data_IF_326843555966
#
_entry.id   IF_326843555966
#
_cell.length_a   1.000
_cell.length_b   1.000
_cell.length_c   1.000
_cell.angle_alpha   90.00
_cell.angle_beta   90.00
_cell.angle_gamma   90.00
#
_symmetry.space_group_name_H-M   'P 1'
#
loop_
_entity.id
_entity.type
_entity.pdbx_description
1 polymer ?
#
# COMPACT_ATOMS: atom_id res chain seq x y z
N UNK A 1 -39.75 -11.16 12.64
CA UNK A 1 -38.65 -10.98 12.04
C UNK A 1 -39.17 -9.86 10.84
N UNK A 2 -37.94 -8.63 11.14
CA UNK A 2 -38.37 -7.92 10.09
C UNK A 2 -37.42 -7.65 9.23
N UNK A 3 -38.15 -7.30 8.06
CA UNK A 3 -38.14 -7.39 6.80
C UNK A 3 -37.12 -5.73 6.34
N UNK A 4 -35.86 -5.73 6.45
CA UNK A 4 -35.10 -5.11 5.71
C UNK A 4 -35.57 -4.30 4.24
N UNK A 5 -36.17 -3.71 4.09
CA UNK A 5 -37.13 -3.11 2.74
C UNK A 5 -35.20 -2.82 2.37
N UNK A 6 -35.05 -3.26 1.01
CA UNK A 6 -34.04 -2.47 0.13
C UNK A 6 -34.34 -1.68 -0.45
N UNK A 7 -34.13 -0.43 0.19
CA UNK A 7 -34.68 1.02 -0.43
C UNK A 7 -33.84 1.42 -2.13
N UNK A 8 -34.32 1.30 -3.25
CA UNK A 8 -33.81 1.31 -4.16
C UNK A 8 -33.24 2.99 -4.16
N UNK A 9 -31.77 2.98 -4.47
CA UNK A 9 -30.97 4.21 -4.30
C UNK A 9 -31.32 4.31 -5.25
N UNK A 10 -32.30 5.51 -5.25
CA UNK A 10 -32.13 7.56 -6.34
C UNK A 10 -31.10 7.61 -6.93
N UNK A 11 -31.46 8.49 -7.88
CA UNK A 11 -29.81 9.09 -8.08
C UNK A 11 -29.66 10.15 -6.51
N UNK A 12 -27.88 10.54 -6.11
CA UNK A 12 -27.85 10.92 -5.29
C UNK A 12 -26.83 11.99 -5.78
N UNK A 13 -27.06 13.52 -5.90
CA UNK A 13 -26.25 14.69 -6.56
C UNK A 13 -24.61 14.58 -6.16
N UNK A 14 -23.66 14.86 -6.50
CA UNK A 14 -22.55 15.02 -5.94
C UNK A 14 -21.78 15.44 -4.87
N UNK A 15 -22.32 16.53 -4.38
CA UNK A 15 -21.86 17.20 -3.56
C UNK A 15 -22.91 16.71 -1.85
N UNK A 16 -23.22 15.78 -2.25
CA UNK A 16 -24.25 14.48 -1.20
C UNK A 16 -23.38 13.22 -1.16
N UNK A 17 -22.77 13.31 -1.94
CA UNK A 17 -21.71 11.44 -1.92
C UNK A 17 -20.97 12.00 -0.21
N UNK A 18 -21.21 10.89 0.41
CA UNK A 18 -20.10 10.91 1.59
C UNK A 18 -18.60 11.04 1.37
N UNK A 19 -17.94 11.63 2.13
CA UNK A 19 -16.46 11.75 2.06
C UNK A 19 -15.81 10.33 1.89
N UNK A 20 -14.46 10.69 1.91
CA UNK A 20 -13.74 8.92 1.59
C UNK A 20 -13.67 8.60 3.08
N UNK A 21 -13.07 9.51 3.95
CA UNK A 21 -13.30 9.26 5.00
C UNK A 21 -14.91 8.33 5.91
N UNK A 22 -16.11 8.98 5.60
CA UNK A 22 -16.96 8.34 6.07
C UNK A 22 -17.30 7.04 5.17
N UNK A 23 -16.80 6.49 4.22
CA UNK A 23 -16.72 5.83 3.51
C UNK A 23 -16.09 4.50 4.26
N UNK A 24 -14.82 4.75 4.88
CA UNK A 24 -13.84 4.08 5.99
C UNK A 24 -14.20 3.38 6.56
N UNK A 25 -15.70 3.88 7.20
CA UNK A 25 -15.92 3.32 8.27
C UNK A 25 -16.87 1.94 8.06
N UNK A 26 -16.21 1.28 8.93
CA UNK A 26 -17.01 -0.16 8.76
C UNK A 26 -15.86 -1.02 8.00
N UNK A 27 -14.97 -0.78 6.64
CA UNK A 27 -14.21 -1.33 5.94
C UNK A 27 -12.97 -2.06 6.71
N UNK A 28 -12.96 -1.49 7.92
CA UNK A 28 -11.83 -2.24 8.30
C UNK A 28 -12.16 -3.55 9.19
N UNK A 29 -13.38 -3.87 9.04
CA UNK A 29 -14.07 -5.23 9.62
C UNK A 29 -13.60 -6.30 9.19
N UNK A 30 -13.33 -6.27 7.92
CA UNK A 30 -13.22 -7.01 6.43
C UNK A 30 -11.82 -7.35 6.48
N UNK A 31 -10.76 -7.06 6.73
CA UNK A 31 -9.26 -7.17 6.74
C UNK A 31 -8.69 -8.51 7.23
N UNK A 32 -8.03 -8.71 6.46
CA UNK A 32 -7.13 -9.99 6.75
C UNK A 32 -6.68 -9.80 7.91
N UNK A 33 -6.09 -10.65 9.01
CA UNK A 33 -5.34 -10.58 9.82
C UNK A 33 -3.49 -10.33 9.36
N UNK A 34 -3.07 -9.42 10.01
CA UNK A 34 -1.70 -9.00 9.22
C UNK A 34 -0.79 -10.11 9.68
N UNK A 35 0.05 -10.24 8.75
CA UNK A 35 1.03 -11.81 8.59
C UNK A 35 2.56 -10.93 9.31
N UNK A 36 3.08 -12.05 10.32
CA UNK A 36 3.71 -11.76 10.67
C UNK A 36 5.62 -12.18 10.57
N UNK A 37 4.93 -13.06 9.20
CA UNK A 37 5.78 -13.89 9.00
C UNK A 37 6.77 -12.88 7.87
N UNK A 38 7.24 -11.47 7.44
CA UNK A 38 8.40 -10.63 7.01
C UNK A 38 8.70 -10.43 7.90
N UNK A 39 8.82 -10.13 8.96
CA UNK A 39 9.66 -9.60 10.32
C UNK A 39 10.81 -9.98 10.20
N UNK A 40 11.76 -9.67 10.26
CA UNK A 40 13.28 -10.12 10.05
C UNK A 40 13.84 -10.48 8.77
N UNK A 41 13.17 -10.04 7.84
CA UNK A 41 13.56 -10.28 6.45
C UNK A 41 14.02 -9.22 5.74
N UNK A 42 14.94 -9.24 4.87
CA UNK A 42 15.46 -8.25 4.08
C UNK A 42 16.03 -8.65 2.62
N UNK A 43 14.44 -7.70 1.73
CA UNK A 43 15.01 -8.19 0.14
C UNK A 43 15.04 -7.38 -0.50
N UNK A 44 15.94 -7.48 -1.46
CA UNK A 44 16.16 -6.47 -2.48
C UNK A 44 15.67 -7.04 -4.32
N UNK A 45 15.21 -6.17 -4.39
CA UNK A 45 14.74 -6.11 -5.98
C UNK A 45 15.57 -5.65 -7.02
N UNK A 46 15.69 -5.99 -7.79
CA UNK A 46 15.89 -4.90 -9.29
C UNK A 46 15.10 -5.05 -10.00
N UNK A 47 14.57 -3.60 -10.72
CA UNK A 47 13.78 -3.49 -11.68
C UNK A 47 14.25 -3.42 -12.76
N UNK A 48 13.40 -3.58 -14.11
CA UNK A 48 13.68 -3.11 -15.37
C UNK A 48 14.36 -1.92 -15.84
N UNK A 49 13.86 -0.63 -14.64
CA UNK A 49 14.64 0.66 -15.01
C UNK A 49 15.86 0.66 -14.38
N UNK A 50 16.18 -0.97 -14.04
CA UNK A 50 17.76 -1.19 -13.34
C UNK A 50 18.00 -0.69 -11.63
N UNK A 51 16.97 0.14 -11.40
CA UNK A 51 16.84 0.56 -10.25
C UNK A 51 16.99 -0.94 -9.05
N UNK A 52 17.31 -0.58 -8.25
CA UNK A 52 17.65 -1.37 -6.75
C UNK A 52 16.98 -0.92 -5.36
N UNK A 53 16.47 -1.30 -4.95
CA UNK A 53 15.62 -1.03 -3.69
C UNK A 53 15.84 -2.43 -2.62
N UNK A 54 16.54 -1.73 -1.51
CA UNK A 54 15.89 -2.85 -0.69
C UNK A 54 15.59 -2.45 0.65
N UNK A 55 14.41 -3.69 0.90
CA UNK A 55 13.17 -3.56 2.22
C UNK A 55 13.62 -4.18 3.02
N UNK A 56 13.95 -4.20 4.32
CA UNK A 56 14.21 -4.50 6.09
C UNK A 56 12.98 -4.62 6.48
N UNK A 57 11.98 -5.64 6.51
CA UNK A 57 11.40 -5.35 7.75
C UNK A 57 11.19 -5.61 8.99
N UNK A 58 10.75 -4.96 9.78
CA UNK A 58 10.91 -5.74 11.23
C UNK A 58 9.34 -5.52 11.43
N UNK A 59 9.19 -5.77 13.24
CA UNK A 59 7.90 -6.29 13.54
C UNK A 59 7.18 -5.38 12.93
N UNK A 60 6.53 -4.05 12.87
CA UNK A 60 5.17 -3.59 12.39
C UNK A 60 6.27 -2.31 11.47
N UNK A 61 7.56 -2.07 11.50
CA UNK A 61 8.15 -1.03 10.50
C UNK A 61 8.79 -1.32 9.59
N UNK A 62 9.33 -1.04 8.39
CA UNK A 62 9.74 -1.27 7.27
C UNK A 62 10.72 -0.78 7.29
N UNK A 63 11.63 -0.54 6.74
CA UNK A 63 13.28 0.17 6.49
C UNK A 63 13.38 -0.06 4.59
N UNK A 64 13.31 0.94 3.83
CA UNK A 64 13.25 1.13 2.73
C UNK A 64 14.42 2.12 2.26
N UNK A 65 15.75 1.38 0.83
CA UNK A 65 16.92 2.25 1.10
C UNK A 65 17.35 1.80 -0.49
N UNK A 66 16.95 2.91 -0.79
CA UNK A 66 17.43 2.82 -2.26
C UNK A 66 19.18 2.75 -2.95
N UNK A 67 19.62 1.57 -3.54
CA UNK A 67 20.92 0.78 -3.67
C UNK A 67 20.98 1.52 -4.69
N UNK A 68 20.30 1.35 -6.17
CA UNK A 68 20.94 2.27 -7.29
C UNK A 68 19.66 2.79 -7.87
N UNK A 69 20.02 4.14 -8.39
CA UNK A 69 18.47 4.34 -9.19
C UNK A 69 18.96 6.06 -9.26
N UNK A 70 17.67 6.88 -9.34
CA UNK A 70 18.04 8.36 -9.39
C UNK A 70 18.43 8.50 -8.04
N UNK A 71 17.77 8.16 -7.28
CA UNK A 71 17.99 8.71 -5.86
C UNK A 71 18.56 8.27 -4.70
N UNK A 72 19.98 7.44 -5.14
CA UNK A 72 20.64 6.80 -4.79
C UNK A 72 21.11 7.26 -3.28
N UNK A 73 20.94 6.41 -2.41
CA UNK A 73 21.63 6.54 -0.99
C UNK A 73 20.17 7.40 -0.47
N UNK A 74 19.16 7.23 -0.64
CA UNK A 74 17.92 7.66 -0.08
C UNK A 74 17.00 6.49 0.85
N UNK A 75 16.76 6.47 1.99
CA UNK A 75 16.17 5.16 2.62
C UNK A 75 15.46 6.47 3.62
N UNK A 76 14.58 5.67 4.25
CA UNK A 76 13.41 6.17 5.10
C UNK A 76 12.85 5.08 6.17
N UNK A 77 12.28 4.97 6.65
CA UNK A 77 11.20 4.06 7.97
C UNK A 77 10.04 4.53 7.76
N UNK A 78 8.87 3.38 7.58
CA UNK A 78 7.46 3.67 7.45
C UNK A 78 7.04 2.14 8.28
N UNK A 79 5.68 2.86 9.19
CA UNK A 79 5.05 1.85 9.26
C UNK A 79 4.29 1.03 8.19
N UNK A 80 4.05 -0.55 8.36
CA UNK A 80 3.63 -1.59 7.10
C UNK A 80 2.72 -2.11 7.64
N UNK A 81 1.34 -2.86 6.70
CA UNK A 81 0.58 -3.70 7.07
C UNK A 81 0.85 -4.59 5.84
N UNK A 82 0.94 -5.85 6.20
CA UNK A 82 1.32 -6.82 5.20
C UNK A 82 0.21 -8.56 5.55
N UNK A 83 -0.02 -8.70 4.48
CA UNK A 83 -1.04 -9.60 4.61
C UNK A 83 -0.76 -10.81 3.61
N UNK A 84 -0.71 -11.98 4.31
CA UNK A 84 -0.42 -13.58 3.30
C UNK A 84 -1.54 -14.06 2.62
N UNK A 85 -1.66 -13.68 1.64
CA UNK A 85 -2.57 -13.60 0.53
C UNK A 85 -2.87 -15.33 0.25
N UNK A 86 -1.52 -15.70 0.04
CA UNK A 86 -1.14 -17.50 -0.12
C UNK A 86 -0.10 -17.33 0.04
N UNK A 87 0.37 -18.85 1.05
CA UNK A 87 1.65 -19.19 1.33
C UNK A 87 2.58 -18.74 0.50
N UNK A 88 3.59 -18.05 1.31
CA UNK A 88 4.64 -17.17 0.37
C UNK A 88 4.42 -16.02 -0.72
N UNK A 89 3.06 -15.75 -0.67
CA UNK A 89 2.80 -14.66 -1.37
C UNK A 89 1.93 -13.33 -0.45
N UNK A 90 2.54 -12.08 -0.25
CA UNK A 90 2.38 -11.03 0.46
C UNK A 90 1.68 -9.65 -0.20
N UNK A 91 0.78 -9.45 0.20
CA UNK A 91 0.28 -8.03 -0.18
C UNK A 91 0.68 -6.87 0.89
N UNK A 92 1.84 -6.00 0.67
CA UNK A 92 2.70 -5.28 1.71
C UNK A 92 1.94 -3.17 1.21
N UNK A 93 1.30 -2.89 2.32
CA UNK A 93 0.97 -1.03 2.48
C UNK A 93 1.94 -0.60 3.22
N UNK A 94 2.37 0.40 2.49
CA UNK A 94 3.04 1.66 3.59
C UNK A 94 3.08 2.51 2.71
N UNK A 95 3.39 4.02 3.59
CA UNK A 95 3.22 5.12 3.69
C UNK A 95 4.41 6.17 3.40
N UNK A 96 5.22 6.27 2.32
CA UNK A 96 6.66 7.23 2.25
C UNK A 96 6.23 8.59 2.46
N UNK A 97 5.99 8.88 3.92
CA UNK A 97 5.34 10.93 4.03
C UNK A 97 5.98 11.76 3.77
N UNK A 98 7.52 12.05 3.36
CA UNK A 98 8.50 12.69 2.42
C UNK A 98 8.17 13.22 0.97
N UNK A 99 7.49 11.37 0.60
CA UNK A 99 7.36 11.47 -1.08
C UNK A 99 5.77 11.30 -1.14
N UNK A 100 4.94 12.36 -0.11
CA UNK A 100 3.61 11.73 -0.27
C UNK A 100 3.03 10.46 -1.05
N UNK A 101 3.53 9.27 -0.88
CA UNK A 101 3.45 8.33 -1.81
C UNK A 101 2.72 7.12 -1.34
N UNK A 102 1.95 6.27 -1.12
CA UNK A 102 1.14 5.34 -0.93
C UNK A 102 1.98 3.95 -2.26
N UNK A 103 3.05 2.84 -1.66
CA UNK A 103 3.14 2.23 -1.90
C UNK A 103 2.45 0.89 -1.33
N UNK A 104 2.27 0.26 -2.60
CA UNK A 104 1.81 -1.47 -2.59
C UNK A 104 2.76 -2.22 -3.22
N UNK A 105 2.61 -3.44 -2.14
CA UNK A 105 4.19 -4.41 -2.76
C UNK A 105 2.96 -5.46 -3.05
N UNK A 106 3.29 -6.26 -3.93
CA UNK A 106 2.64 -7.89 -4.11
C UNK A 106 4.17 -8.50 -4.48
N UNK A 107 4.58 -9.08 -3.40
CA UNK A 107 5.36 -10.16 -2.90
C UNK A 107 4.88 -11.22 -3.74
N UNK A 108 5.70 -12.41 -4.03
CA UNK A 108 6.09 -13.79 -4.20
C UNK A 108 7.10 -13.99 -3.95
N UNK A 109 7.36 -14.59 -2.79
CA UNK A 109 8.58 -15.01 -2.39
C UNK A 109 9.17 -16.42 -2.96
N UNK A 110 7.86 -17.75 -3.31
CA UNK A 110 8.51 -18.98 -3.85
C UNK A 110 9.08 -18.22 -5.16
N UNK A 111 8.39 -17.49 -6.32
CA UNK A 111 9.07 -17.26 -7.64
C UNK A 111 9.77 -16.08 -7.46
N UNK A 112 10.41 -15.35 -6.27
CA UNK A 112 11.26 -13.78 -6.47
C UNK A 112 10.80 -13.02 -7.06
N UNK A 113 9.60 -13.12 -7.22
CA UNK A 113 8.83 -12.01 -8.10
C UNK A 113 8.45 -10.49 -7.47
N UNK A 114 8.50 -9.83 -7.82
CA UNK A 114 7.56 -8.40 -6.85
C UNK A 114 6.93 -7.62 -7.66
N UNK A 115 5.95 -7.41 -7.78
CA UNK A 115 5.17 -6.37 -8.38
C UNK A 115 5.26 -5.27 -7.45
N UNK A 116 4.92 -3.71 -8.12
CA UNK A 116 5.18 -2.44 -7.73
C UNK A 116 4.00 -1.64 -7.77
N UNK A 117 3.05 -0.99 -6.96
CA UNK A 117 1.96 0.17 -7.46
C UNK A 117 2.47 1.29 -6.62
N UNK A 118 2.33 2.12 -7.51
CA UNK A 118 3.26 3.45 -6.08
C UNK A 118 2.17 4.52 -6.50
N UNK A 119 1.31 5.05 -5.73
CA UNK A 119 0.34 6.35 -6.37
C UNK A 119 1.01 7.16 -5.11
N UNK A 120 -0.06 8.48 -5.42
CA UNK A 120 0.63 9.75 -4.84
C UNK A 120 -0.12 10.86 -5.12
N UNK A 121 -0.08 12.03 -4.37
CA UNK A 121 -0.07 13.02 -5.37
C UNK A 121 0.70 14.16 -6.09
N UNK A 122 0.88 14.45 -7.60
CA UNK A 122 1.41 15.75 -8.23
C UNK A 122 0.23 16.94 -8.18
N UNK A 123 1.41 17.70 -7.68
CA UNK A 123 1.01 18.75 -7.95
C UNK A 123 1.14 19.37 -9.58
N UNK A 124 -0.19 19.40 -10.60
CA UNK A 124 0.05 20.18 -11.96
C UNK A 124 -0.68 20.80 -12.36
N UNK A 125 -0.39 22.29 -12.69
CA UNK A 125 -0.78 23.55 -12.35
C UNK A 125 -1.69 23.87 -11.78
N UNK A 126 -1.28 23.93 -10.51
CA UNK A 126 -1.43 24.55 -9.72
C UNK A 126 -2.96 23.37 -8.64
N UNK A 127 -3.20 22.55 -9.19
CA UNK A 127 -4.35 21.52 -8.99
C UNK A 127 -3.40 20.17 -8.90
N UNK A 128 -3.88 19.47 -7.64
CA UNK A 128 -3.67 18.24 -6.78
C UNK A 128 -4.16 17.49 -7.45
N UNK A 129 -3.64 16.57 -8.34
CA UNK A 129 -3.69 14.97 -8.98
C UNK A 129 -3.66 13.90 -8.70
N UNK A 130 -4.05 12.56 -8.97
CA UNK A 130 -3.38 11.53 -8.99
C UNK A 130 -2.90 10.67 -9.70
#
# INVERSE_FOLDING_TARGET
>A
MAQKEASVVGYVPQDQWPTLEAMADGFHEHLMDPSPHLAGKTIKYTFDNSWRIKHEFHATTLKWTILKGEDAGSSGDAEYKAYEVRSGIFIVDFYKEDHKQLITLLLDLPSGQLKVSVSGFTDKSGERRT
#
